data_IF_620695032920
#
_entry.id   IF_620695032920
#
_cell.length_a   1.000
_cell.length_b   1.000
_cell.length_c   1.000
_cell.angle_alpha   90.00
_cell.angle_beta   90.00
_cell.angle_gamma   90.00
#
_symmetry.space_group_name_H-M   'P 1'
#
loop_
_entity.id
_entity.type
_entity.pdbx_description
1 polymer ?
#
# COMPACT_ATOMS: atom_id res chain seq x y z
N UNK A 1 8.00 12.43 0.17
CA UNK A 1 8.95 11.10 0.83
C UNK A 1 8.61 9.95 0.41
N UNK A 2 9.72 9.08 0.13
CA UNK A 2 9.17 7.35 0.22
C UNK A 2 9.34 6.38 1.38
N UNK A 3 8.57 5.84 1.40
CA UNK A 3 7.86 4.91 2.46
C UNK A 3 8.19 3.26 2.18
N UNK A 4 9.10 3.11 2.74
CA UNK A 4 9.80 1.53 3.12
C UNK A 4 9.60 1.40 4.33
N UNK A 5 8.46 0.33 4.25
CA UNK A 5 7.76 0.11 5.48
C UNK A 5 8.15 -1.80 5.64
N UNK A 6 8.29 -1.84 7.25
CA UNK A 6 8.86 -3.12 7.89
C UNK A 6 7.31 -3.58 7.71
N UNK A 7 6.99 -5.09 7.87
CA UNK A 7 5.74 -5.46 8.45
C UNK A 7 5.29 -5.19 10.16
N UNK A 8 6.08 -5.26 10.52
CA UNK A 8 6.04 -4.55 12.35
C UNK A 8 5.80 -3.06 12.34
N UNK A 9 5.41 -2.35 11.55
CA UNK A 9 5.54 -0.74 11.58
C UNK A 9 3.89 -0.50 11.68
N UNK A 10 3.76 -0.66 13.43
CA UNK A 10 2.64 -0.11 13.90
C UNK A 10 2.46 1.21 13.96
N UNK A 11 0.94 1.54 13.61
CA UNK A 11 1.21 3.31 13.75
C UNK A 11 0.97 3.43 15.04
N UNK A 12 1.74 3.88 15.71
CA UNK A 12 1.50 4.38 17.09
C UNK A 12 1.59 6.14 17.83
N UNK A 13 0.24 6.54 16.74
CA UNK A 13 -0.04 7.75 16.77
C UNK A 13 0.50 9.22 16.34
N UNK A 14 1.44 8.57 15.50
CA UNK A 14 2.66 9.62 14.77
C UNK A 14 3.49 9.06 13.57
N UNK A 15 3.74 9.65 12.95
CA UNK A 15 4.54 9.53 11.20
C UNK A 15 3.67 8.14 10.56
N UNK A 16 3.67 7.12 10.34
CA UNK A 16 3.45 6.35 9.36
C UNK A 16 3.33 5.02 10.26
N UNK A 17 2.10 3.77 9.84
CA UNK A 17 2.42 2.35 10.05
C UNK A 17 0.59 1.83 9.89
N UNK A 18 0.66 0.35 10.21
CA UNK A 18 -0.04 -0.36 10.10
C UNK A 18 -1.25 -0.25 11.27
N UNK A 19 -2.29 0.38 10.90
CA UNK A 19 -3.38 0.46 11.82
C UNK A 19 -4.31 -0.76 12.05
N UNK A 20 -4.47 -1.89 11.09
CA UNK A 20 -5.14 -3.26 11.69
C UNK A 20 -3.90 -4.40 12.14
N UNK A 21 -4.60 -4.93 13.31
CA UNK A 21 -3.75 -6.25 13.32
C UNK A 21 -3.85 -7.80 12.40
N UNK A 22 -3.73 -7.15 10.99
CA UNK A 22 -4.04 -8.62 10.29
C UNK A 22 -3.08 -9.31 10.16
N UNK A 23 -2.96 -10.39 10.16
CA UNK A 23 -2.21 -11.47 10.08
C UNK A 23 -1.37 -10.92 8.63
N UNK A 24 -0.02 -10.35 8.57
CA UNK A 24 0.77 -10.27 7.34
C UNK A 24 1.93 -10.44 8.07
N UNK A 25 2.15 -11.35 6.77
CA UNK A 25 3.70 -11.86 6.50
C UNK A 25 4.72 -11.25 5.54
N UNK A 26 5.93 -11.40 6.01
CA UNK A 26 6.87 -11.36 5.29
C UNK A 26 7.43 -11.60 4.15
N UNK A 27 7.75 -11.56 3.32
CA UNK A 27 8.45 -12.49 1.79
C UNK A 27 9.13 -11.72 0.57
N UNK A 28 9.95 -12.37 0.57
CA UNK A 28 10.65 -11.77 -0.58
C UNK A 28 10.27 -12.42 -1.83
N UNK A 29 10.46 -10.73 -2.40
CA UNK A 29 9.64 -10.79 -4.04
C UNK A 29 10.52 -11.63 -4.84
N UNK A 30 10.16 -12.95 -5.58
CA UNK A 30 11.09 -13.70 -6.39
C UNK A 30 11.72 -12.67 -7.25
N UNK A 31 11.25 -11.78 -8.28
CA UNK A 31 11.63 -11.27 -8.88
C UNK A 31 12.29 -9.15 -8.97
N UNK A 32 12.55 -9.45 -7.18
CA UNK A 32 13.44 -8.25 -7.04
C UNK A 32 14.91 -9.16 -6.04
N UNK A 33 14.87 -10.19 -6.74
CA UNK A 33 16.56 -11.35 -5.74
C UNK A 33 17.66 -10.41 -5.94
N UNK A 34 17.56 -9.43 -6.59
CA UNK A 34 19.08 -8.65 -6.62
C UNK A 34 18.81 -7.41 -6.37
N UNK A 35 17.96 -6.70 -5.80
CA UNK A 35 18.07 -5.94 -4.86
C UNK A 35 17.90 -6.06 -3.64
N UNK A 36 18.83 -5.77 -2.76
CA UNK A 36 19.22 -6.12 -1.58
C UNK A 36 18.73 -5.77 -0.22
N UNK A 37 17.45 -4.83 -0.72
CA UNK A 37 16.20 -4.46 0.35
C UNK A 37 14.99 -4.56 -0.40
N UNK A 38 14.15 -5.91 -0.17
CA UNK A 38 12.72 -5.33 -0.44
C UNK A 38 11.81 -6.61 -0.04
N UNK A 39 11.66 -7.00 1.35
CA UNK A 39 10.80 -8.12 1.52
C UNK A 39 9.93 -7.13 1.44
N UNK A 40 8.97 -8.02 0.76
CA UNK A 40 7.02 -7.38 0.68
C UNK A 40 6.28 -7.66 2.20
N UNK A 41 5.17 -6.95 2.49
CA UNK A 41 3.85 -7.60 3.43
C UNK A 41 3.24 -8.49 2.40
N UNK A 42 2.38 -9.30 2.66
CA UNK A 42 1.39 -9.81 2.45
C UNK A 42 0.29 -10.01 3.38
N UNK A 43 -0.97 -10.06 2.82
CA UNK A 43 -2.41 -10.33 3.59
C UNK A 43 -3.42 -11.19 2.63
N UNK A 44 -4.14 -12.15 3.26
CA UNK A 44 -5.80 -12.18 2.60
C UNK A 44 -6.52 -11.20 2.82
N UNK A 45 -6.55 -10.18 4.06
CA UNK A 45 -7.44 -9.94 4.60
C UNK A 45 -7.59 -8.18 4.17
N UNK A 46 -8.33 -7.23 4.57
CA UNK A 46 -7.82 -6.02 4.48
C UNK A 46 -6.82 -5.56 5.22
N UNK A 47 -5.75 -4.55 4.15
CA UNK A 47 -4.69 -3.78 4.60
C UNK A 47 -5.02 -2.27 5.02
N UNK A 48 -4.95 -1.97 6.18
CA UNK A 48 -4.98 -0.30 6.77
C UNK A 48 -4.14 0.15 6.75
N UNK A 49 -3.25 0.97 6.14
CA UNK A 49 -2.15 1.51 6.17
C UNK A 49 -2.42 3.67 6.49
N UNK A 50 -1.80 3.84 7.52
CA UNK A 50 -2.06 5.26 7.91
C UNK A 50 -0.77 6.07 8.17
N UNK A 51 -0.50 7.01 7.86
CA UNK A 51 0.29 8.35 7.28
C UNK A 51 -0.44 9.28 7.92
N UNK A 52 0.10 10.52 8.48
CA UNK A 52 0.26 11.52 8.97
C UNK A 52 0.75 12.34 8.08
N UNK A 53 0.04 13.30 7.28
CA UNK A 53 0.17 14.08 6.09
C UNK A 53 0.03 15.16 6.17
N UNK A 54 0.58 16.57 6.11
CA UNK A 54 -0.10 17.96 5.94
C UNK A 54 -1.34 17.67 4.79
N UNK A 55 -2.10 19.31 5.63
CA UNK A 55 -3.55 18.78 4.16
C UNK A 55 -2.44 19.74 2.96
N UNK A 56 -3.04 19.24 1.79
CA UNK A 56 -2.46 19.46 0.68
C UNK A 56 -2.81 18.60 -0.53
N UNK A 57 -2.25 18.41 -2.16
CA UNK A 57 -2.16 17.76 -2.59
C UNK A 57 -1.11 16.73 -3.30
N UNK A 58 -1.33 15.51 -3.11
CA UNK A 58 -0.35 14.56 -3.34
C UNK A 58 -0.74 13.44 -4.46
N UNK A 59 0.38 13.03 -5.08
CA UNK A 59 0.40 11.50 -5.47
C UNK A 59 1.21 10.75 -4.79
N UNK A 60 0.15 9.71 -4.53
CA UNK A 60 0.32 8.21 -3.79
C UNK A 60 0.63 7.07 -4.89
N UNK A 61 1.90 6.51 -5.17
CA UNK A 61 2.45 5.50 -5.90
C UNK A 61 2.25 4.57 -4.97
N UNK A 62 2.24 3.17 -5.41
CA UNK A 62 1.70 2.35 -4.51
C UNK A 62 2.43 1.32 -5.35
N UNK A 63 3.29 0.04 -5.00
CA UNK A 63 3.37 -1.27 -5.76
C UNK A 63 2.94 -2.44 -5.28
N UNK A 64 2.44 -3.70 -5.42
CA UNK A 64 1.39 -4.69 -5.53
C UNK A 64 2.09 -5.74 -6.00
N UNK A 65 2.13 -7.12 -5.40
CA UNK A 65 2.16 -7.96 -6.33
C UNK A 65 1.12 -9.49 -5.52
N UNK A 66 1.36 -10.52 -5.96
CA UNK A 66 1.02 -11.69 -5.30
C UNK A 66 2.07 -12.70 -5.30
N UNK A 67 2.06 -13.14 -4.96
CA UNK A 67 3.41 -14.40 -4.74
C UNK A 67 2.39 -15.97 -4.99
N UNK A 68 1.21 -16.06 -5.00
CA UNK A 68 0.18 -17.57 -4.65
C UNK A 68 0.31 -17.22 -6.40
N UNK A 69 -1.59 -17.08 -6.62
CA UNK A 69 -2.52 -16.97 -7.69
C UNK A 69 -2.69 -15.43 -8.02
N UNK A 70 -3.01 -15.35 -9.27
CA UNK A 70 -3.64 -14.06 -9.49
C UNK A 70 -4.65 -13.62 -8.82
N UNK A 71 -4.66 -12.78 -8.26
CA UNK A 71 -5.78 -11.70 -7.45
C UNK A 71 -5.86 -10.23 -7.92
N UNK A 72 -7.07 -10.04 -7.26
CA UNK A 72 -7.46 -8.87 -7.61
C UNK A 72 -8.02 -7.67 -6.08
N UNK A 73 -7.34 -6.62 -6.09
CA UNK A 73 -7.19 -5.86 -5.21
C UNK A 73 -8.19 -4.16 -5.37
N UNK A 74 -9.21 -4.05 -4.71
CA UNK A 74 -9.34 -2.10 -4.62
C UNK A 74 -8.20 -0.94 -3.40
N UNK A 75 -7.94 -0.38 -4.10
CA UNK A 75 -7.16 1.00 -3.73
C UNK A 75 -8.18 2.37 -3.07
N UNK A 76 -8.25 2.01 -1.87
CA UNK A 76 -9.25 3.05 -1.09
C UNK A 76 -8.58 3.87 -0.02
N UNK A 77 -8.83 5.41 -0.70
CA UNK A 77 -8.02 6.23 0.05
C UNK A 77 -8.88 7.26 0.63
N UNK A 78 -8.29 7.31 2.11
CA UNK A 78 -9.76 8.52 3.04
C UNK A 78 -10.98 8.06 2.55
N UNK A 79 -11.47 6.90 2.89
CA UNK A 79 -13.00 6.19 2.17
C UNK A 79 -13.40 6.80 0.41
N UNK A 80 -12.62 6.95 -0.90
CA UNK A 80 -12.72 7.07 -1.79
C UNK A 80 -11.76 5.99 -2.40
N UNK A 81 -12.51 5.28 -3.35
CA UNK A 81 -11.88 4.08 -4.27
C UNK A 81 -11.33 4.63 -5.14
N UNK A 82 -9.88 5.12 -5.29
CA UNK A 82 -9.07 5.40 -6.13
C UNK A 82 -8.90 4.82 -7.50
N UNK A 83 -8.13 3.45 -6.86
CA UNK A 83 -7.94 1.95 -8.38
C UNK A 83 -8.87 0.50 -7.68
N UNK A 84 -9.82 0.37 -8.91
CA UNK A 84 -10.73 -0.64 -9.00
C UNK A 84 -10.32 -1.65 -9.42
N UNK A 85 -10.39 -2.69 -9.10
CA UNK A 85 -10.00 -4.04 -9.76
C UNK A 85 -8.13 -4.12 -10.12
N UNK A 86 -7.59 -4.13 -9.71
CA UNK A 86 -6.58 -4.11 -9.72
C UNK A 86 -5.52 -5.66 -9.91
N UNK A 87 -5.56 -6.33 -11.08
CA UNK A 87 -4.48 -7.44 -11.19
C UNK A 87 -3.44 -7.61 -10.50
N UNK A 88 -2.85 -8.17 -9.06
CA UNK A 88 -1.86 -8.40 -9.32
C UNK A 88 -1.35 -10.14 -9.79
N UNK A 89 -0.18 -9.66 -9.74
CA UNK A 89 0.72 -11.29 -10.37
C UNK A 89 1.61 -11.20 -9.30
N UNK A 90 2.83 -12.48 -9.89
CA UNK A 90 4.46 -12.31 -9.78
C UNK A 90 5.07 -11.39 -9.78
N UNK A 91 4.59 -10.94 -10.75
CA UNK A 91 5.47 -8.88 -11.13
C UNK A 91 4.62 -8.48 -10.34
N UNK A 92 5.93 -7.35 -9.85
CA UNK A 92 5.65 -5.98 -9.23
C UNK A 92 4.10 -4.66 -10.38
N UNK A 93 3.32 -4.75 -9.72
CA UNK A 93 2.91 -3.66 -10.48
C UNK A 93 2.53 -2.42 -9.85
N UNK A 94 2.90 -1.21 -10.50
CA UNK A 94 2.36 0.13 -9.37
C UNK A 94 1.80 0.93 -10.19
N UNK A 95 0.68 1.70 -9.17
CA UNK A 95 -0.29 2.00 -9.82
C UNK A 95 0.09 3.61 -9.16
N UNK A 96 -0.68 4.57 -9.38
CA UNK A 96 -0.56 6.12 -9.09
C UNK A 96 -2.08 6.66 -8.66
N UNK A 97 -2.36 7.44 -7.84
CA UNK A 97 -3.76 8.15 -8.08
C UNK A 97 -3.37 9.81 -7.02
N UNK A 98 -3.95 10.52 -7.49
CA UNK A 98 -3.89 11.93 -6.87
C UNK A 98 -5.13 11.95 -5.72
N UNK A 99 -4.50 12.49 -4.54
CA UNK A 99 -5.34 13.15 -3.23
C UNK A 99 -5.53 14.18 -2.77
N UNK A 100 -6.35 14.87 -2.17
CA UNK A 100 -6.46 16.00 -1.68
C UNK A 100 -6.58 15.79 -0.18
N UNK A 101 -5.52 16.06 0.88
CA UNK A 101 -5.72 15.59 2.21
C UNK A 101 -6.37 17.09 3.13
N UNK A 102 -7.22 16.76 3.41
CA UNK A 102 -7.69 18.08 4.52
C UNK A 102 -7.74 17.91 5.85
N UNK A 103 -7.56 16.32 6.04
CA UNK A 103 -7.68 16.14 8.15
C UNK A 103 -6.46 15.40 8.32
N UNK A 104 -5.60 16.39 7.63
CA UNK A 104 -4.25 15.77 8.44
C UNK A 104 -3.25 14.26 8.55
N UNK A 105 -3.97 13.47 7.40
CA UNK A 105 -3.77 12.17 7.62
C UNK A 105 -4.10 11.43 5.94
N UNK A 106 -3.88 10.62 5.51
CA UNK A 106 -3.62 9.59 4.28
C UNK A 106 -4.25 8.12 5.47
N UNK A 107 -5.42 7.88 4.85
CA UNK A 107 -5.86 6.50 5.23
C UNK A 107 -5.72 5.81 3.97
N UNK A 108 -4.82 4.24 3.46
CA UNK A 108 -5.09 4.18 2.37
C UNK A 108 -5.51 2.66 2.94
N UNK A 109 -6.49 1.63 2.00
CA UNK A 109 -6.46 0.54 2.46
C UNK A 109 -6.87 -0.66 1.05
N UNK A 110 -6.13 -1.47 1.37
CA UNK A 110 -5.55 -2.47 0.13
C UNK A 110 -7.12 -3.71 0.80
N UNK A 111 -8.00 -3.88 -0.26
CA UNK A 111 -8.92 -4.51 -0.21
C UNK A 111 -8.88 -5.81 -1.33
N UNK A 112 -8.91 -6.90 -0.71
CA UNK A 112 -8.76 -7.92 -1.48
C UNK A 112 -10.20 -8.39 -2.16
N UNK A 113 -10.89 -8.42 -3.51
CA UNK A 113 -11.76 -8.71 -3.91
C UNK A 113 -12.70 -10.23 -3.96
N UNK A 114 -11.26 -11.20 -4.08
CA UNK A 114 -11.74 -12.60 -3.83
C UNK A 114 -11.26 -13.16 -2.60
N UNK A 115 -12.32 -13.46 -1.76
CA UNK A 115 -12.30 -14.55 -0.64
C UNK A 115 -10.86 -15.50 -0.74
N UNK A 116 -10.47 -15.74 0.01
CA UNK A 116 -8.79 -16.47 0.22
C UNK A 116 -7.68 -16.37 -0.87
N UNK A 117 -7.89 -15.11 -1.57
CA UNK A 117 -7.08 -14.72 -2.45
C UNK A 117 -6.38 -13.16 -1.42
N UNK A 118 -4.95 -13.19 -1.22
CA UNK A 118 -4.43 -11.77 -1.03
C UNK A 118 -3.46 -11.14 -1.69
N UNK A 119 -2.95 -10.40 -0.77
CA UNK A 119 -2.08 -8.99 -1.85
C UNK A 119 -0.93 -8.91 -0.90
N UNK A 120 0.40 -8.86 -2.00
CA UNK A 120 1.41 -8.20 -1.67
C UNK A 120 1.81 -6.37 -1.52
N UNK A 121 2.52 -5.99 -1.07
CA UNK A 121 2.33 -4.94 -1.05
C UNK A 121 4.02 -4.59 -0.82
N UNK A 122 4.73 -4.13 -1.63
CA UNK A 122 5.90 -3.88 -1.82
C UNK A 122 6.78 -2.24 -0.99
N UNK A 123 5.90 -1.55 -1.79
CA UNK A 123 6.24 0.22 -1.50
C UNK A 123 5.18 1.14 -1.39
N UNK A 124 5.43 2.53 -1.13
CA UNK A 124 4.18 3.12 -0.95
C UNK A 124 5.13 4.41 -0.82
N UNK A 125 5.09 5.44 -1.71
CA UNK A 125 5.43 7.07 -2.15
C UNK A 125 4.59 8.04 -2.38
N UNK A 126 4.64 8.86 -1.15
CA UNK A 126 3.87 10.13 -1.38
C UNK A 126 4.77 10.90 -1.63
N UNK A 127 4.25 11.99 -2.68
CA UNK A 127 4.96 13.30 -3.11
C UNK A 127 3.54 14.22 -3.23
N UNK A 128 4.22 15.64 -2.65
CA UNK A 128 3.15 17.06 -3.05
C UNK A 128 3.54 17.31 -4.17
N UNK A 129 2.17 17.34 -4.87
CA UNK A 129 1.61 17.77 -6.08
C UNK A 129 2.07 19.79 -5.80
N UNK A 130 3.56 19.61 -6.63
CA UNK A 130 3.86 21.08 -6.75
C UNK A 130 2.73 21.91 -7.63
N UNK A 131 1.63 23.23 -6.46
CA UNK A 131 1.15 24.04 -6.92
C UNK A 131 2.15 24.96 -8.05
N UNK A 132 1.61 24.82 -9.06
CA UNK A 132 2.08 25.99 -10.18
C UNK A 132 1.64 27.29 -9.54
#
# INVERSE_FOLDING_TARGET
MGISVNVDTLYQGQGYGWVTDTQRQLFTSPQRRDQTDLDGICSNQDGVFRVDLPNGRYIVTSTHCNQEQPSKIDLIANGKRYIRNLTLNQHPVTTSYSITITDQKLIQVIHPRQTGKGWGWLNCTIKPMSTE
#
